data_IF_690900021831
#
_entry.id   IF_690900021831
#
_cell.length_a   1.000
_cell.length_b   1.000
_cell.length_c   1.000
_cell.angle_alpha   90.00
_cell.angle_beta   90.00
_cell.angle_gamma   90.00
#
_symmetry.space_group_name_H-M   'P 1'
#
loop_
_entity.id
_entity.type
_entity.pdbx_description
1 polymer ?
#
# COMPACT_ATOMS: atom_id res chain seq x y z
N UNK A 1 -5.40 -3.16 27.28
CA UNK A 1 -5.26 -3.61 26.00
C UNK A 1 -6.55 -4.57 25.19
N UNK A 2 -7.34 -4.10 24.47
CA UNK A 2 -8.78 -4.87 24.33
C UNK A 2 -8.68 -5.64 23.16
N UNK A 3 -9.08 -7.30 23.38
CA UNK A 3 -9.28 -8.54 22.72
C UNK A 3 -9.94 -8.02 21.27
N UNK A 4 -10.88 -7.41 21.67
CA UNK A 4 -11.75 -6.34 20.20
C UNK A 4 -11.07 -5.89 19.20
N UNK A 5 -9.87 -5.21 19.43
CA UNK A 5 -9.22 -4.77 18.31
C UNK A 5 -8.15 -5.56 17.67
N UNK A 6 -7.68 -6.69 18.36
CA UNK A 6 -6.77 -8.11 17.64
C UNK A 6 -8.16 -8.67 16.63
N UNK A 7 -9.37 -8.75 17.23
CA UNK A 7 -10.31 -9.83 15.99
C UNK A 7 -10.97 -8.61 14.88
N UNK A 8 -10.69 -7.23 15.11
CA UNK A 8 -10.96 -6.46 13.98
C UNK A 8 -10.02 -6.29 12.65
N UNK A 9 -8.75 -6.35 13.27
CA UNK A 9 -7.74 -6.43 12.62
C UNK A 9 -7.53 -7.64 11.57
N UNK A 10 -8.10 -8.64 12.01
CA UNK A 10 -7.86 -10.26 11.42
C UNK A 10 -9.53 -9.89 10.59
N UNK A 11 -10.25 -9.68 10.61
CA UNK A 11 -11.42 -9.89 9.62
C UNK A 11 -11.59 -9.09 8.38
N UNK A 12 -10.60 -7.56 8.55
CA UNK A 12 -10.66 -6.73 7.51
C UNK A 12 -9.86 -8.07 6.14
N UNK A 13 -9.80 -7.10 4.79
CA UNK A 13 -9.22 -7.38 4.06
C UNK A 13 -8.67 -6.42 3.33
N UNK A 14 -8.55 -5.31 4.20
CA UNK A 14 -7.84 -3.98 4.05
C UNK A 14 -7.33 -3.77 4.98
N UNK A 15 -5.77 -3.16 4.66
CA UNK A 15 -5.12 -2.64 6.23
C UNK A 15 -4.76 -0.80 4.99
N UNK A 16 -4.34 -0.44 5.64
CA UNK A 16 -3.68 1.03 5.10
C UNK A 16 -2.61 2.12 6.06
N UNK A 17 -1.81 2.53 6.09
CA UNK A 17 -0.63 3.51 6.60
C UNK A 17 -1.38 4.62 7.21
N UNK A 18 -1.34 5.36 8.19
CA UNK A 18 -1.97 7.07 8.52
C UNK A 18 -1.21 7.59 9.91
N UNK A 19 -0.80 8.66 9.90
CA UNK A 19 0.01 9.00 10.60
C UNK A 19 -0.12 9.01 12.09
N UNK A 20 -1.23 8.61 12.78
CA UNK A 20 -1.24 8.46 14.16
C UNK A 20 -2.29 6.82 14.34
N UNK A 21 -1.41 5.83 13.31
CA UNK A 21 -2.19 4.55 12.99
C UNK A 21 -1.81 3.86 14.42
N UNK A 22 -2.93 2.64 15.20
CA UNK A 22 -2.34 2.49 16.81
C UNK A 22 -1.68 1.37 16.52
N UNK A 23 -1.78 0.71 15.24
CA UNK A 23 -0.16 -0.42 15.03
C UNK A 23 0.41 0.63 15.03
N UNK A 24 1.78 0.56 15.59
CA UNK A 24 3.56 1.53 14.86
C UNK A 24 4.10 0.97 13.65
N UNK A 25 3.43 -0.47 13.22
CA UNK A 25 4.17 -0.80 11.88
C UNK A 25 3.67 -0.59 10.84
N UNK A 26 1.99 0.15 10.70
CA UNK A 26 1.42 0.80 9.68
C UNK A 26 1.07 2.41 10.02
N UNK A 27 2.08 2.95 11.01
CA UNK A 27 2.04 4.30 10.62
C UNK A 27 2.80 5.00 9.92
N UNK A 28 2.39 5.94 9.22
CA UNK A 28 3.39 6.84 8.01
C UNK A 28 4.46 7.33 8.12
N UNK A 29 5.45 6.76 7.48
CA UNK A 29 6.57 7.34 7.09
C UNK A 29 7.14 8.26 6.61
N UNK A 30 8.66 9.40 7.51
CA UNK A 30 8.68 10.34 6.48
C UNK A 30 9.95 10.24 6.25
N UNK A 31 10.75 10.03 4.78
CA UNK A 31 11.79 9.88 4.16
C UNK A 31 12.24 11.33 3.22
N UNK A 32 13.59 11.55 3.56
CA UNK A 32 14.26 12.42 3.11
C UNK A 32 14.93 12.33 1.99
N UNK A 33 14.00 12.96 0.94
CA UNK A 33 13.64 12.43 -0.53
C UNK A 33 13.04 13.90 -1.28
N UNK A 34 12.87 13.33 -2.69
CA UNK A 34 11.64 14.20 -3.30
C UNK A 34 10.44 13.55 -3.29
N UNK A 35 9.49 13.75 -4.01
CA UNK A 35 8.31 12.92 -4.79
C UNK A 35 8.53 12.10 -5.30
N UNK A 36 9.14 12.62 -6.74
CA UNK A 36 9.72 12.13 -7.65
C UNK A 36 10.78 11.01 -7.18
N UNK A 37 11.62 11.30 -6.52
CA UNK A 37 12.56 9.94 -6.10
C UNK A 37 12.10 9.18 -5.58
N UNK A 38 11.21 9.47 -4.63
CA UNK A 38 10.36 8.17 -3.85
C UNK A 38 9.71 7.26 -4.60
N UNK A 39 9.14 8.14 -6.28
CA UNK A 39 7.80 7.25 -6.87
C UNK A 39 9.07 6.49 -7.92
N UNK A 40 9.93 6.95 -8.19
CA UNK A 40 11.10 5.94 -8.67
C UNK A 40 11.58 4.81 -8.19
N UNK A 41 11.74 4.86 -6.75
CA UNK A 41 12.53 4.04 -5.73
C UNK A 41 11.18 3.30 -5.94
N UNK A 42 9.60 3.04 -5.63
CA UNK A 42 8.78 2.37 -5.46
C UNK A 42 8.62 1.43 -7.05
N UNK A 43 8.76 2.21 -8.19
CA UNK A 43 8.74 1.90 -9.38
C UNK A 43 9.26 0.72 -9.67
N UNK A 44 11.23 0.98 -9.50
CA UNK A 44 12.07 0.45 -9.25
C UNK A 44 11.76 -1.20 -8.29
N UNK A 45 11.05 -1.16 -7.19
CA UNK A 45 10.91 -2.03 -6.73
C UNK A 45 10.11 -2.99 -6.80
N UNK A 46 8.62 -2.69 -7.08
CA UNK A 46 7.94 -3.77 -7.97
C UNK A 46 8.34 -3.86 -8.90
N UNK A 47 9.21 -3.84 -9.99
CA UNK A 47 10.04 -3.74 -11.72
C UNK A 47 10.84 -5.33 -11.33
N UNK A 48 11.57 -4.82 -10.02
CA UNK A 48 12.77 -5.96 -9.65
C UNK A 48 12.69 -7.04 -8.92
N UNK A 49 11.20 -6.97 -8.71
CA UNK A 49 10.41 -8.31 -7.87
C UNK A 49 9.05 -9.04 -9.11
N UNK A 50 9.26 -10.09 -9.48
CA UNK A 50 8.14 -11.34 -10.47
C UNK A 50 7.09 -11.39 -9.32
N UNK A 51 6.81 -11.10 -7.94
CA UNK A 51 5.66 -11.26 -7.33
C UNK A 51 5.03 -10.25 -7.90
N UNK A 52 5.17 -8.77 -7.86
CA UNK A 52 4.58 -7.59 -8.42
C UNK A 52 4.06 -7.15 -9.68
N UNK A 53 2.89 -6.86 -10.00
CA UNK A 53 2.79 -6.58 -11.56
C UNK A 53 2.10 -4.98 -11.04
N UNK A 54 3.23 -4.14 -11.67
CA UNK A 54 2.50 -2.74 -11.53
C UNK A 54 1.16 -2.64 -12.83
N UNK A 55 0.02 -2.09 -12.08
CA UNK A 55 -1.33 -2.02 -13.13
C UNK A 55 -1.00 -0.63 -13.62
N UNK A 56 -0.73 0.35 -12.91
CA UNK A 56 -0.29 2.05 -13.28
C UNK A 56 0.18 2.62 -12.41
N UNK A 57 0.83 4.13 -13.19
CA UNK A 57 1.64 5.44 -12.34
C UNK A 57 0.60 6.44 -12.86
N UNK A 58 0.30 7.27 -11.29
CA UNK A 58 0.42 7.99 -11.45
C UNK A 58 1.41 9.48 -11.31
N UNK A 59 2.00 9.74 -11.81
CA UNK A 59 2.98 10.92 -11.42
C UNK A 59 2.90 12.31 -11.38
N UNK A 60 1.04 12.33 -11.47
CA UNK A 60 0.66 14.05 -11.54
C UNK A 60 0.37 13.67 -9.79
N UNK A 61 -0.20 12.86 -9.27
CA UNK A 61 -0.80 12.24 -7.86
C UNK A 61 0.16 12.05 -7.17
N UNK A 62 1.22 11.19 -7.32
CA UNK A 62 2.63 10.97 -6.42
C UNK A 62 1.81 9.16 -6.28
N UNK A 63 1.46 8.82 -7.11
CA UNK A 63 0.62 7.50 -7.04
C UNK A 63 1.30 6.29 -7.69
N UNK A 64 1.09 5.00 -7.33
CA UNK A 64 1.51 3.89 -7.98
C UNK A 64 0.46 2.71 -7.72
N UNK A 65 -0.03 2.13 -8.10
CA UNK A 65 -1.19 0.97 -7.98
C UNK A 65 0.08 -0.94 -8.77
N UNK A 66 -0.03 -1.39 -7.34
CA UNK A 66 -0.02 -2.77 -8.44
C UNK A 66 -0.53 -4.02 -7.11
N UNK A 67 -0.32 -5.21 -8.26
CA UNK A 67 -1.07 -6.36 -7.47
C UNK A 67 0.01 -7.21 -7.49
N UNK A 68 -0.08 -7.84 -5.99
CA UNK A 68 0.60 -9.52 -6.07
C UNK A 68 0.21 -10.54 -6.46
N UNK A 69 0.86 -10.66 -7.64
CA UNK A 69 0.59 -11.85 -8.21
C UNK A 69 0.83 -13.21 -7.94
N UNK A 70 1.97 -13.45 -7.04
CA UNK A 70 2.16 -14.60 -6.46
C UNK A 70 1.74 -14.91 -4.88
N UNK A 71 1.69 -15.98 -4.60
CA UNK A 71 0.78 -16.22 -3.04
C UNK A 71 0.01 -15.58 -2.96
N UNK A 72 -0.71 -14.76 -2.01
CA UNK A 72 -1.29 -14.34 -1.56
C UNK A 72 -1.90 -13.06 -1.99
N UNK A 73 -3.12 -13.21 -3.04
CA UNK A 73 -3.23 -11.57 -3.86
C UNK A 73 -3.71 -10.52 -3.09
N UNK A 74 -3.25 -9.75 -3.72
CA UNK A 74 -3.56 -8.25 -3.14
C UNK A 74 -3.45 -7.32 -4.27
N UNK A 75 -4.16 -6.11 -3.74
CA UNK A 75 -3.90 -4.84 -4.79
C UNK A 75 -3.55 -3.97 -3.48
N UNK A 76 -2.43 -3.38 -4.27
CA UNK A 76 -1.89 -2.10 -3.52
C UNK A 76 -1.10 -0.60 -4.28
N UNK A 77 -2.29 0.13 -3.39
CA UNK A 77 -1.87 1.59 -3.81
C UNK A 77 -0.67 2.34 -3.02
N UNK A 78 0.11 2.60 -3.69
CA UNK A 78 1.14 3.44 -3.16
C UNK A 78 1.55 4.78 -3.10
N UNK A 79 0.87 5.33 -2.19
CA UNK A 79 0.98 7.33 -2.62
C UNK A 79 2.77 8.08 -1.96
N UNK A 80 3.03 8.86 -2.92
CA UNK A 80 4.03 9.44 -2.39
C UNK A 80 4.20 10.85 -2.55
N UNK A 81 3.69 11.74 -0.95
CA UNK A 81 3.51 12.72 -1.30
C UNK A 81 4.74 13.61 -0.15
N UNK A 82 5.07 14.84 -0.96
CA UNK A 82 6.24 15.82 -0.28
C UNK A 82 5.55 17.14 0.77
N UNK A 83 5.68 16.50 1.75
CA UNK A 83 4.96 17.80 2.47
C UNK A 83 5.44 19.35 3.06
N UNK A 84 7.02 18.74 2.60
CA UNK A 84 7.35 19.79 1.94
C UNK A 84 9.03 19.81 1.83
N UNK A 85 9.75 20.47 1.21
CA UNK A 85 11.08 19.83 1.09
C UNK A 85 11.94 19.57 1.69
N UNK A 86 12.68 17.61 1.22
CA UNK A 86 12.93 16.96 2.01
C UNK A 86 12.47 16.18 2.74
N UNK A 87 10.64 16.32 2.80
CA UNK A 87 10.18 15.33 4.02
C UNK A 87 9.18 14.86 2.96
N UNK A 88 8.94 13.24 2.43
CA UNK A 88 8.01 12.94 2.01
C UNK A 88 7.79 11.86 2.91
N UNK A 89 6.26 11.19 2.47
CA UNK A 89 5.48 10.97 3.08
C UNK A 89 5.40 9.68 2.01
N UNK A 90 5.37 8.35 2.31
CA UNK A 90 4.96 7.31 1.02
C UNK A 90 3.82 6.11 2.48
N UNK A 91 2.84 6.42 2.00
CA UNK A 91 2.04 5.65 2.33
C UNK A 91 1.28 4.35 1.59
N UNK A 92 0.86 3.47 2.33
CA UNK A 92 0.05 2.04 1.36
C UNK A 92 -1.10 1.94 2.06
N UNK A 93 -2.08 1.40 0.94
CA UNK A 93 -3.86 1.03 0.94
C UNK A 93 -4.00 -0.23 0.46
N UNK A 94 -3.91 -1.45 0.89
CA UNK A 94 -3.52 -2.54 0.47
C UNK A 94 -5.11 -3.23 0.82
N UNK A 95 -5.34 -3.91 0.00
CA UNK A 95 -6.44 -5.33 -0.30
C UNK A 95 -6.24 -6.30 -0.52
N UNK A 96 -6.24 -7.18 -0.06
CA UNK A 96 -6.32 -8.22 -0.29
C UNK A 96 -7.71 -8.67 -0.91
N UNK A 97 -7.74 -9.71 -2.12
CA UNK A 97 -8.68 -10.64 -2.50
C UNK A 97 -9.00 -11.17 -1.53
N UNK A 98 -10.17 -11.46 -1.08
CA UNK A 98 -10.97 -12.04 -0.31
C UNK A 98 -11.32 -13.24 -1.30
N UNK A 99 -10.72 -14.76 -1.06
CA UNK A 99 -11.35 -15.65 -1.28
C UNK A 99 -12.85 -16.39 -1.11
N UNK A 100 -13.61 -15.44 -1.28
CA UNK A 100 -15.13 -15.74 -1.54
C UNK A 100 -15.28 -16.29 -2.76
N UNK A 101 -15.19 -17.77 -3.09
CA UNK A 101 -15.90 -17.77 -4.49
C UNK A 101 -17.12 -17.21 -4.58
N UNK A 102 -17.69 -16.46 -4.63
CA UNK A 102 -18.88 -15.69 -5.51
C UNK A 102 -18.95 -15.47 -6.87
N UNK A 103 -19.02 -17.02 -7.64
CA UNK A 103 -19.51 -17.13 -8.84
C UNK A 103 -20.88 -16.37 -9.46
N UNK A 104 -20.84 -15.64 -8.83
CA UNK A 104 -22.11 -14.07 -9.74
C UNK A 104 -22.25 -14.84 -11.32
N UNK A 105 -22.78 -15.58 -11.55
CA UNK A 105 -23.12 -16.31 -12.86
C UNK A 105 -23.93 -17.89 -12.32
N UNK A 106 -25.19 -18.05 -11.82
CA UNK A 106 -26.15 -18.59 -12.16
C UNK A 106 -26.94 -17.75 -12.76
#
# INVERSE_FOLDING_TARGET
>A
MSFRRTIAKYFSDHAETNDTHIDPSLQTHYYKTTSEKGLNMLENLFKNDPKYHINAISKEHGEISATIVKGKKAFIVATVIMVRPYRTAIDFSVTTESTLPIDFWL
#
